data_IF_542186547974
#
_entry.id   IF_542186547974
#
_cell.length_a   1.000
_cell.length_b   1.000
_cell.length_c   1.000
_cell.angle_alpha   90.00
_cell.angle_beta   90.00
_cell.angle_gamma   90.00
#
_symmetry.space_group_name_H-M   'P 1'
#
loop_
_entity.id
_entity.type
_entity.pdbx_description
1 polymer ?
#
# COMPACT_ATOMS: atom_id res chain seq x y z
N UNK A 1 -20.06 -7.29 17.28
CA UNK A 1 -20.00 -8.12 16.34
C UNK A 1 -20.31 -7.86 14.92
N UNK A 2 -21.68 -7.79 14.17
CA UNK A 2 -22.03 -7.27 12.79
C UNK A 2 -22.04 -6.10 12.43
N UNK A 3 -21.69 -5.03 13.66
CA UNK A 3 -21.95 -3.93 13.08
C UNK A 3 -20.07 -3.52 12.83
N UNK A 4 -19.62 -3.80 12.93
CA UNK A 4 -18.14 -4.14 13.28
C UNK A 4 -17.43 -4.69 11.72
N UNK A 5 -18.57 -6.07 11.50
CA UNK A 5 -18.33 -6.65 10.51
C UNK A 5 -18.75 -6.00 9.04
N UNK A 6 -19.37 -5.26 9.50
CA UNK A 6 -20.36 -4.50 8.39
C UNK A 6 -19.86 -2.91 8.17
N UNK A 7 -19.09 -2.62 9.25
CA UNK A 7 -17.85 -1.38 9.09
C UNK A 7 -16.51 -1.40 8.26
N UNK A 8 -16.24 -2.83 8.87
CA UNK A 8 -15.14 -3.39 7.98
C UNK A 8 -15.26 -3.68 6.55
N UNK A 9 -16.18 -4.04 5.96
CA UNK A 9 -17.09 -4.38 4.69
C UNK A 9 -17.35 -3.09 3.82
N UNK A 10 -17.57 -2.01 4.53
CA UNK A 10 -17.79 -0.67 3.93
C UNK A 10 -16.38 -0.10 3.51
N UNK A 11 -15.53 -0.22 4.56
CA UNK A 11 -14.50 0.66 4.21
C UNK A 11 -13.22 -0.57 2.84
N UNK A 12 -13.32 -1.31 3.58
CA UNK A 12 -12.93 -2.39 2.30
C UNK A 12 -13.88 -1.81 0.91
N UNK A 13 -15.04 -1.71 0.99
CA UNK A 13 -15.50 -0.84 -0.11
C UNK A 13 -15.15 0.05 -0.86
N UNK A 14 -14.88 1.07 -0.09
CA UNK A 14 -14.20 2.41 -0.35
C UNK A 14 -12.88 2.69 -0.91
N UNK A 15 -12.51 1.47 -0.05
CA UNK A 15 -10.87 1.35 -0.46
C UNK A 15 -10.87 0.56 -1.94
N UNK A 16 -11.57 -0.37 -2.47
CA UNK A 16 -11.78 -0.77 -3.75
C UNK A 16 -11.87 0.10 -4.85
N UNK A 17 -13.13 0.75 -4.52
CA UNK A 17 -13.34 2.06 -5.49
C UNK A 17 -12.35 2.58 -5.72
N UNK A 18 -11.53 3.13 -4.77
CA UNK A 18 -10.55 4.36 -5.02
C UNK A 18 -9.48 3.33 -5.78
N UNK A 19 -8.96 2.41 -5.55
CA UNK A 19 -8.02 1.54 -6.11
C UNK A 19 -8.42 1.98 -7.94
N UNK A 20 -9.51 1.14 -7.92
CA UNK A 20 -10.20 1.58 -9.19
C UNK A 20 -10.09 2.58 -10.05
N UNK A 21 -10.62 3.58 -9.63
CA UNK A 21 -10.19 5.24 -9.99
C UNK A 21 -9.12 5.42 -9.78
N UNK A 22 -7.99 5.36 -9.00
CA UNK A 22 -6.62 5.25 -9.22
C UNK A 22 -5.93 4.42 -10.64
N UNK A 23 -6.57 3.24 -10.89
CA UNK A 23 -6.20 2.43 -12.47
C UNK A 23 -6.68 3.09 -13.48
N UNK A 24 -7.62 3.63 -13.58
CA UNK A 24 -8.72 4.30 -14.37
C UNK A 24 -7.44 5.58 -14.99
N UNK A 25 -7.11 5.56 -14.21
CA UNK A 25 -6.30 7.32 -15.14
C UNK A 25 -4.63 6.63 -15.28
N UNK A 26 -4.21 5.61 -15.16
CA UNK A 26 -3.25 4.67 -15.60
C UNK A 26 -3.17 4.42 -17.00
N UNK A 27 -3.99 5.11 -18.06
CA UNK A 27 -4.24 4.48 -19.42
C UNK A 27 -3.13 4.15 -20.02
N UNK A 28 -1.96 4.47 -19.66
CA UNK A 28 -0.67 4.22 -20.82
C UNK A 28 0.95 4.12 -19.86
N UNK A 29 0.86 2.96 -19.25
CA UNK A 29 2.15 3.01 -18.31
C UNK A 29 3.76 4.38 -19.16
N UNK A 30 3.29 4.09 -20.69
CA UNK A 30 4.66 4.08 -21.60
C UNK A 30 5.15 6.06 -20.93
N UNK A 31 4.07 6.46 -20.72
CA UNK A 31 3.91 8.14 -20.83
C UNK A 31 3.58 9.12 -19.43
N UNK A 32 3.60 8.20 -18.53
CA UNK A 32 3.09 9.18 -17.37
C UNK A 32 4.14 9.79 -16.63
N UNK A 33 3.86 10.83 -16.16
CA UNK A 33 4.90 11.36 -15.36
C UNK A 33 5.13 10.84 -14.09
N UNK A 34 6.64 10.64 -13.21
CA UNK A 34 6.70 9.89 -12.14
C UNK A 34 6.00 10.38 -11.11
N UNK A 35 5.63 12.00 -11.38
CA UNK A 35 5.20 12.67 -9.77
C UNK A 35 3.60 12.13 -9.44
N UNK A 36 2.84 12.30 -10.80
CA UNK A 36 1.52 11.58 -10.84
C UNK A 36 1.59 9.49 -10.22
N UNK A 37 2.50 8.99 -10.90
CA UNK A 37 2.83 7.79 -10.18
C UNK A 37 2.70 7.70 -8.72
N UNK A 38 3.36 8.54 -8.26
CA UNK A 38 4.05 8.88 -6.81
C UNK A 38 2.75 9.09 -5.85
N UNK A 39 2.29 10.23 -6.97
CA UNK A 39 1.01 10.54 -6.07
C UNK A 39 -0.12 9.65 -5.96
N UNK A 40 -0.32 9.01 -6.85
CA UNK A 40 -0.95 7.53 -7.03
C UNK A 40 -0.78 6.48 -5.84
N UNK A 41 0.75 6.41 -6.04
CA UNK A 41 1.22 5.30 -4.66
C UNK A 41 0.92 5.88 -3.67
N UNK A 42 0.97 7.02 -3.26
CA UNK A 42 0.84 8.13 -1.94
C UNK A 42 -0.71 7.55 -1.70
N UNK A 43 -1.61 8.01 -2.09
CA UNK A 43 -3.27 7.26 -2.03
C UNK A 43 -3.41 5.80 -1.83
N UNK A 44 -3.16 5.40 -2.49
CA UNK A 44 -3.18 4.30 -2.67
C UNK A 44 -2.45 3.24 -0.86
N UNK A 45 -1.32 3.83 -0.42
CA UNK A 45 -0.76 3.14 0.68
C UNK A 45 -1.57 3.76 1.66
N UNK A 46 -2.39 5.12 1.46
CA UNK A 46 -2.71 5.99 3.04
C UNK A 46 -3.91 5.08 3.21
N UNK A 47 -4.74 4.61 1.96
CA UNK A 47 -5.89 3.73 2.11
C UNK A 47 -5.74 2.29 2.69
N UNK A 48 -4.56 1.92 2.35
CA UNK A 48 -4.32 0.70 2.97
C UNK A 48 -4.08 0.59 4.70
N UNK A 49 -3.11 1.71 4.85
CA UNK A 49 -3.17 1.77 6.63
C UNK A 49 -4.31 2.50 7.16
N UNK A 50 -5.35 2.76 6.24
CA UNK A 50 -6.58 2.87 7.47
C UNK A 50 -7.64 1.23 7.26
N UNK A 51 -7.03 0.72 6.31
CA UNK A 51 -8.00 -0.63 6.30
C UNK A 51 -7.21 -1.55 7.72
N UNK A 52 -5.95 -1.36 7.52
CA UNK A 52 -4.94 -2.28 8.83
C UNK A 52 -5.00 -1.83 9.91
N UNK A 53 -5.73 -0.62 10.65
CA UNK A 53 -6.15 -0.10 11.41
C UNK A 53 -7.25 -1.16 12.20
N UNK A 54 -8.04 -1.12 11.51
CA UNK A 54 -9.52 -1.99 11.45
C UNK A 54 -9.76 -3.30 11.89
N UNK A 55 -8.80 -4.25 11.30
CA UNK A 55 -8.13 -5.46 11.26
C UNK A 55 -7.42 -5.80 12.39
N UNK A 56 -6.51 -5.57 13.00
CA UNK A 56 -5.75 -5.54 14.24
C UNK A 56 -6.23 -4.47 15.28
N UNK A 57 -6.32 -5.49 16.43
CA UNK A 57 -7.22 -4.94 17.90
C UNK A 57 -5.78 -3.70 18.29
N UNK A 58 -4.47 -4.02 17.85
CA UNK A 58 -3.69 -3.10 17.94
C UNK A 58 -3.34 -1.81 17.21
N UNK A 59 -3.43 -0.72 17.25
CA UNK A 59 -2.95 0.29 16.22
C UNK A 59 -1.57 1.02 15.80
N UNK A 60 -0.85 0.12 16.40
CA UNK A 60 0.58 0.34 16.74
C UNK A 60 0.93 -0.09 14.86
N UNK A 61 0.48 -1.36 14.29
CA UNK A 61 1.31 -1.63 13.21
C UNK A 61 0.46 -0.64 11.75
N UNK A 62 -0.93 -0.20 12.19
CA UNK A 62 -1.23 0.98 11.10
C UNK A 62 -0.32 2.09 11.17
N UNK A 63 0.14 2.66 12.44
CA UNK A 63 0.64 3.69 12.20
C UNK A 63 2.34 3.66 11.90
N UNK A 64 3.08 2.44 12.42
CA UNK A 64 4.34 2.04 11.42
C UNK A 64 4.31 2.11 10.31
N UNK A 65 3.01 1.59 9.69
CA UNK A 65 3.17 1.44 8.19
C UNK A 65 3.09 2.89 7.82
N UNK A 66 1.74 4.10 8.52
CA UNK A 66 1.71 4.94 7.60
C UNK A 66 3.10 6.05 7.84
N UNK A 67 4.11 5.72 9.02
CA UNK A 67 5.16 6.36 8.51
C UNK A 67 6.34 6.28 7.91
N UNK A 68 6.53 4.63 7.69
CA UNK A 68 7.19 4.11 6.49
C UNK A 68 7.22 4.64 4.93
N UNK A 69 5.80 4.92 4.64
CA UNK A 69 5.13 4.96 3.95
C UNK A 69 5.42 6.66 3.65
N UNK A 70 5.17 7.43 4.30
CA UNK A 70 5.61 8.85 4.23
C UNK A 70 6.94 9.09 3.80
N UNK A 71 7.34 8.75 5.10
CA UNK A 71 9.16 8.68 4.93
C UNK A 71 9.79 8.28 3.79
N UNK A 72 9.32 7.00 2.91
CA UNK A 72 10.12 6.76 1.74
C UNK A 72 9.84 7.09 0.72
N UNK A 73 8.47 7.77 0.56
CA UNK A 73 7.80 8.54 -0.62
C UNK A 73 8.23 9.76 -0.66
N UNK A 74 8.47 10.62 -0.06
CA UNK A 74 9.26 11.89 0.28
C UNK A 74 10.94 11.80 -0.36
N UNK A 75 11.40 10.84 0.36
CA UNK A 75 12.85 10.44 -0.47
C UNK A 75 13.02 10.60 -2.00
N UNK A 76 12.06 9.43 -2.40
CA UNK A 76 11.71 8.87 -3.71
C UNK A 76 11.03 10.38 -4.75
N UNK A 77 10.16 11.32 -4.31
CA UNK A 77 9.54 12.31 -4.52
C UNK A 77 10.77 13.55 -4.71
N UNK A 78 11.82 14.05 -3.40
CA UNK A 78 13.07 14.82 -3.99
C UNK A 78 13.92 14.13 -4.94
N UNK A 79 14.40 12.81 -5.52
CA UNK A 79 14.90 12.23 -6.53
C UNK A 79 14.31 12.87 -7.71
N UNK A 80 13.32 12.33 -7.57
CA UNK A 80 12.39 11.90 -9.00
C UNK A 80 12.41 13.46 -9.45
N UNK A 81 11.95 14.93 -8.80
CA UNK A 81 11.86 16.45 -8.88
C UNK A 81 13.16 16.69 -9.66
N UNK A 82 14.59 16.14 -9.08
CA UNK A 82 16.05 16.61 -9.38
C UNK A 82 16.42 16.16 -10.38
N UNK A 83 15.36 14.72 -11.33
CA UNK A 83 15.93 14.64 -12.76
C UNK A 83 14.59 14.78 -13.62
N UNK A 84 13.40 15.54 -13.65
CA UNK A 84 12.27 15.52 -14.58
C UNK A 84 12.06 16.74 -14.41
N UNK A 85 12.89 17.77 -15.03
CA UNK A 85 12.72 19.69 -15.08
C UNK A 85 11.40 19.28 -16.24
N UNK A 86 11.54 18.96 -16.98
CA UNK A 86 10.98 19.40 -18.89
C UNK A 86 9.64 18.54 -19.20
N UNK A 87 9.82 16.91 -18.50
CA UNK A 87 8.40 16.60 -19.07
C UNK A 87 7.02 16.69 -19.36
N UNK A 88 6.62 17.23 -20.29
CA UNK A 88 5.09 18.01 -20.13
C UNK A 88 4.40 16.54 -19.94
N UNK A 89 3.27 16.70 -18.65
CA UNK A 89 2.21 15.73 -18.99
C UNK A 89 1.07 15.48 -19.48
N UNK A 90 1.59 15.11 -20.50
CA UNK A 90 0.30 14.91 -21.44
C UNK A 90 -1.21 14.14 -20.89
N UNK A 91 -1.67 14.18 -20.19
CA UNK A 91 -3.05 13.59 -20.07
C UNK A 91 -4.03 13.55 -21.04
N UNK A 92 -3.94 12.96 -21.92
CA UNK A 92 -5.22 12.75 -23.03
C UNK A 92 -6.38 12.79 -22.61
N UNK A 93 -7.11 13.64 -22.89
CA UNK A 93 -8.41 13.70 -22.78
C UNK A 93 -9.61 12.47 -23.65
N UNK A 94 -8.86 12.23 -24.31
CA UNK A 94 -9.57 11.16 -25.02
C UNK A 94 -9.86 9.57 -23.82
N UNK A 95 -8.95 9.52 -22.95
CA UNK A 95 -8.75 8.30 -21.95
C UNK A 95 -9.93 9.07 -20.76
N UNK A 96 -10.45 9.91 -20.80
CA UNK A 96 -11.59 10.37 -19.70
C UNK A 96 -12.98 10.03 -20.39
N UNK A 97 -13.20 9.73 -21.48
CA UNK A 97 -14.29 9.42 -22.10
C UNK A 97 -14.61 7.68 -21.68
N UNK A 98 -13.41 6.83 -21.67
CA UNK A 98 -13.76 5.49 -20.89
C UNK A 98 -14.24 5.59 -19.69
N UNK A 99 -13.92 6.57 -18.54
CA UNK A 99 -14.45 6.55 -17.66
C UNK A 99 -15.64 6.13 -17.14
N UNK A 100 -16.84 6.50 -17.64
CA UNK A 100 -18.11 5.97 -17.64
C UNK A 100 -18.40 4.69 -17.27
N UNK A 101 -17.75 4.10 -18.35
CA UNK A 101 -17.80 2.76 -18.80
C UNK A 101 -17.24 1.82 -17.38
N UNK A 102 -15.91 2.40 -17.08
CA UNK A 102 -15.00 1.53 -16.24
C UNK A 102 -15.92 1.81 -14.80
N UNK A 103 -16.55 2.74 -14.77
CA UNK A 103 -17.28 2.81 -13.44
C UNK A 103 -18.57 2.65 -12.92
N UNK A 104 -19.03 1.84 -14.56
CA UNK A 104 -20.70 1.04 -14.52
C UNK A 104 -20.02 -0.59 -14.44
N UNK A 105 -19.25 -0.51 -14.87
CA UNK A 105 -18.44 -2.44 -14.55
C UNK A 105 -17.76 -2.43 -13.06
N UNK A 106 -17.33 -1.57 -12.55
CA UNK A 106 -16.88 -1.67 -10.96
C UNK A 106 -17.93 -1.66 -9.89
N UNK A 107 -18.98 -0.84 -10.05
CA UNK A 107 -20.60 -0.28 -9.84
C UNK A 107 -21.06 -2.26 -9.61
N UNK A 108 -21.20 -2.63 -10.80
CA UNK A 108 -21.62 -4.06 -11.30
C UNK A 108 -20.73 -5.28 -9.93
N UNK A 109 -19.41 -4.93 -10.67
CA UNK A 109 -19.10 -6.11 -10.21
C UNK A 109 -19.12 -5.76 -8.07
N UNK A 110 -19.20 -4.79 -8.23
CA UNK A 110 -19.42 -4.52 -5.81
C UNK A 110 -20.54 -5.23 -5.98
N UNK A 111 -22.10 -4.82 -6.75
CA UNK A 111 -23.00 -5.41 -6.60
C UNK A 111 -23.29 -6.76 -6.24
N UNK A 112 -22.51 -7.41 -7.48
CA UNK A 112 -22.19 -8.73 -7.46
C UNK A 112 -21.57 -9.38 -5.70
N UNK A 113 -20.45 -8.86 -5.67
CA UNK A 113 -19.62 -9.14 -4.44
C UNK A 113 -20.81 -8.91 -3.25
N UNK A 114 -21.63 -7.83 -3.22
CA UNK A 114 -22.21 -7.58 -1.79
C UNK A 114 -23.14 -8.38 -1.98
N UNK A 115 -23.93 -9.29 -2.89
CA UNK A 115 -25.32 -9.73 -3.07
C UNK A 115 -25.02 -11.56 -2.71
N UNK A 116 -23.30 -11.11 -3.37
CA UNK A 116 -22.54 -12.85 -2.98
C UNK A 116 -22.66 -13.60 -1.36
N UNK A 117 -22.09 -12.13 -0.57
CA UNK A 117 -21.75 -11.82 0.36
C UNK A 117 -23.09 -11.75 1.43
N UNK A 118 -24.34 -11.64 1.31
CA UNK A 118 -25.54 -11.71 1.43
C UNK A 118 -26.33 -12.86 1.28
N UNK A 119 -25.52 -13.69 0.22
CA UNK A 119 -26.65 -15.20 0.52
C UNK A 119 -25.05 -15.73 1.37
N UNK A 120 -26.00 -16.27 2.29
CA UNK A 120 -25.80 -17.31 3.71
C UNK A 120 -24.55 -17.96 3.18
N UNK A 121 -23.54 -18.40 4.17
CA UNK A 121 -23.00 -18.89 4.52
C UNK A 121 -21.34 -18.93 5.66
N UNK A 122 -21.17 -17.80 5.32
CA UNK A 122 -19.31 -17.15 5.57
C UNK A 122 -19.46 -16.65 6.78
N UNK A 123 -20.45 -16.43 7.57
CA UNK A 123 -20.22 -15.61 8.74
C UNK A 123 -21.17 -17.04 9.96
N UNK A 124 -21.12 -18.41 9.42
CA UNK A 124 -21.38 -19.26 10.40
C UNK A 124 -20.30 -20.12 10.83
N UNK A 125 -18.88 -19.82 10.14
CA UNK A 125 -18.12 -20.91 10.21
C UNK A 125 -16.53 -20.61 10.62
N UNK A 126 -16.78 -18.95 11.22
CA UNK A 126 -15.48 -18.72 12.00
C UNK A 126 -15.54 -18.79 13.53
N UNK A 127 -15.78 -20.05 13.90
CA UNK A 127 -15.08 -20.18 15.01
C UNK A 127 -13.82 -20.99 15.36
N UNK A 128 -13.16 -20.86 14.26
CA UNK A 128 -11.85 -20.53 14.47
C UNK A 128 -11.11 -19.14 14.27
N UNK A 129 -11.69 -18.61 13.91
CA UNK A 129 -11.37 -17.09 13.57
C UNK A 129 -11.92 -16.42 15.26
N UNK A 130 -12.94 -16.91 15.83
CA UNK A 130 -12.87 -16.09 17.36
C UNK A 130 -12.03 -17.04 18.53
N UNK A 131 -11.29 -17.89 17.98
CA UNK A 131 -9.85 -18.82 18.77
C UNK A 131 -9.19 -17.43 18.15
N UNK A 132 -8.89 -17.54 17.23
CA UNK A 132 -7.94 -16.45 17.06
C UNK A 132 -8.09 -14.93 17.17
N UNK A 133 -9.37 -14.30 17.54
CA UNK A 133 -9.56 -13.29 18.21
C UNK A 133 -9.30 -13.24 19.77
N UNK A 134 -9.75 -14.77 20.37
CA UNK A 134 -9.06 -14.74 21.61
C UNK A 134 -8.14 -14.68 21.96
N UNK A 135 -7.19 -15.39 20.86
CA UNK A 135 -5.52 -15.31 20.94
C UNK A 135 -4.81 -14.12 21.11
N UNK A 136 -5.65 -13.26 19.68
CA UNK A 136 -5.24 -11.67 19.98
C UNK A 136 -5.21 -10.99 20.92
N UNK A 137 -6.15 -11.08 21.91
CA UNK A 137 -6.26 -10.36 23.31
C UNK A 137 -5.44 -10.43 24.01
N UNK A 138 -4.19 -11.32 24.00
CA UNK A 138 -2.73 -10.99 24.14
C UNK A 138 -2.17 -10.13 23.78
N UNK A 139 -1.82 -8.91 24.60
CA UNK A 139 -1.78 -7.49 24.15
C UNK A 139 0.08 -7.71 24.26
N UNK A 140 0.88 -8.63 23.33
CA UNK A 140 2.05 -9.27 23.85
C UNK A 140 2.65 -9.75 22.59
N UNK A 141 1.56 -9.16 21.06
CA UNK A 141 2.42 -9.60 19.55
C UNK A 141 3.53 -8.69 19.47
N UNK A 142 4.08 -7.47 20.15
CA UNK A 142 5.27 -7.06 19.96
C UNK A 142 6.60 -7.63 20.46
N UNK A 143 6.09 -7.80 21.79
CA UNK A 143 7.60 -8.82 22.21
C UNK A 143 7.59 -9.98 21.98
N UNK A 144 6.72 -10.91 21.57
CA UNK A 144 6.34 -12.20 21.12
C UNK A 144 7.77 -12.19 19.49
N UNK A 145 7.89 -11.21 19.45
CA UNK A 145 8.65 -10.91 17.97
C UNK A 145 10.05 -11.17 18.26
N UNK A 146 10.89 -10.64 19.60
CA UNK A 146 11.77 -10.68 20.19
C UNK A 146 12.38 -12.29 20.97
N UNK A 147 11.45 -12.87 21.38
CA UNK A 147 11.27 -14.32 21.97
C UNK A 147 11.52 -15.71 21.06
N UNK A 148 12.58 -16.24 21.42
CA UNK A 148 12.69 -17.47 20.83
C UNK A 148 11.47 -18.28 20.91
N UNK A 149 11.04 -19.02 19.81
CA UNK A 149 11.69 -18.75 18.05
C UNK A 149 12.03 -18.21 17.24
N UNK A 150 10.74 -17.03 17.50
CA UNK A 150 10.13 -16.05 16.39
C UNK A 150 11.65 -15.25 16.03
N UNK A 151 12.33 -15.16 16.98
CA UNK A 151 13.21 -13.95 16.69
C UNK A 151 14.63 -14.55 15.55
N UNK A 152 14.15 -15.69 14.60
CA UNK A 152 15.74 -15.47 13.19
C UNK A 152 14.79 -14.53 12.49
N UNK A 153 13.46 -14.34 12.34
CA UNK A 153 12.89 -12.90 11.82
C UNK A 153 13.56 -11.86 11.89
N UNK A 154 13.53 -11.65 13.07
CA UNK A 154 14.14 -9.73 13.85
C UNK A 154 15.58 -9.93 13.52
N UNK A 155 16.58 -11.01 13.66
CA UNK A 155 17.71 -11.26 13.13
C UNK A 155 18.15 -11.31 11.65
N UNK A 156 17.17 -11.69 11.14
CA UNK A 156 17.62 -11.72 9.29
C UNK A 156 17.35 -10.50 8.90
N UNK A 157 16.80 -9.34 9.66
CA UNK A 157 16.44 -8.34 9.11
C UNK A 157 17.17 -7.33 9.99
N UNK A 158 17.85 -7.19 10.63
CA UNK A 158 18.58 -6.77 11.08
C UNK A 158 20.06 -6.97 10.38
N UNK A 159 20.69 -7.92 9.79
CA UNK A 159 21.39 -8.17 8.81
C UNK A 159 21.70 -8.03 7.60
N UNK A 160 20.41 -7.97 6.94
CA UNK A 160 19.79 -7.13 5.91
C UNK A 160 19.73 -5.72 5.50
N UNK A 161 19.40 -5.04 6.64
CA UNK A 161 19.81 -3.74 6.74
C UNK A 161 21.31 -3.37 6.72
N UNK A 162 21.77 -4.18 8.05
CA UNK A 162 23.54 -3.71 7.78
C UNK A 162 24.18 -3.86 6.36
N UNK A 163 23.82 -4.75 5.71
CA UNK A 163 24.23 -5.37 4.42
C UNK A 163 23.92 -4.13 3.53
N UNK A 164 22.95 -3.92 3.29
CA UNK A 164 22.24 -2.51 2.51
C UNK A 164 22.85 -1.15 2.98
N UNK A 165 23.03 -1.12 4.06
CA UNK A 165 24.07 -0.15 3.78
C UNK A 165 25.55 0.11 3.62
N UNK A 166 25.75 -0.91 3.82
CA UNK A 166 27.56 -1.20 3.52
C UNK A 166 27.45 -0.99 1.88
N UNK A 167 26.38 -1.53 0.94
CA UNK A 167 26.30 -2.04 -0.13
C UNK A 167 26.04 -0.18 -0.85
N UNK A 168 25.20 0.58 -0.30
CA UNK A 168 24.85 2.21 -0.52
C UNK A 168 26.13 2.51 -0.26
N UNK A 169 27.22 2.58 0.82
CA UNK A 169 27.94 3.82 0.93
C UNK A 169 28.66 3.14 -0.63
N UNK A 170 29.31 2.22 -0.54
CA UNK A 170 30.21 1.60 -1.71
C UNK A 170 29.81 2.06 -3.11
N UNK A 171 28.30 2.19 -3.44
CA UNK A 171 27.97 2.60 -4.44
C UNK A 171 28.40 4.12 -4.82
N UNK A 172 28.19 4.85 -3.27
CA UNK A 172 28.18 6.45 -3.34
C UNK A 172 29.68 6.55 -3.37
N UNK A 173 30.51 5.95 -2.94
CA UNK A 173 31.77 6.60 -3.26
C UNK A 173 32.69 5.89 -4.61
N UNK A 174 31.64 5.33 -5.27
CA UNK A 174 32.53 4.57 -6.46
C UNK A 174 32.22 5.74 -7.51
N UNK A 175 31.59 6.90 -7.34
CA UNK A 175 30.81 7.79 -8.25
C UNK A 175 31.81 9.32 -8.07
N UNK A 176 33.29 9.16 -7.75
CA UNK A 176 34.18 10.43 -8.32
C UNK A 176 34.36 10.44 -9.50
N UNK A 177 34.21 9.29 -10.31
CA UNK A 177 34.49 10.23 -11.92
C UNK A 177 33.79 11.33 -12.61
N UNK A 178 34.40 12.78 -12.74
CA UNK A 178 34.08 13.98 -13.05
C UNK A 178 33.41 13.52 -14.03
N UNK A 179 31.76 14.10 -13.71
CA UNK A 179 30.76 14.40 -14.85
C UNK A 179 31.06 15.58 -15.59
N UNK A 180 32.25 15.46 -16.81
CA UNK A 180 32.29 16.33 -17.72
C UNK A 180 31.38 16.39 -18.49
N UNK A 181 30.68 17.39 -18.82
CA UNK A 181 29.55 17.66 -20.01
C UNK A 181 29.82 17.00 -20.74
N UNK A 182 29.47 16.11 -21.48
CA UNK A 182 30.16 15.62 -23.14
C UNK A 182 28.58 16.71 -24.25
N UNK A 183 29.59 17.75 -24.60
CA UNK A 183 28.67 19.14 -25.40
C UNK A 183 28.24 18.32 -26.44
#
# INVERSE_FOLDING_TARGET
MMKILNIQMSMMFLTSIFMMLMYSFISHYNKMHPLIMISILLMILISSSLNLSIYMNNHWFSYIMFLIIVGGMMVIFLYFISFINNMKTSIKWKFLKNLPQKLLMTLLSIMYLYHSFNLNTWSLKFNEISSIYKMSNYNDNLTMMYLYPKNFSTMMSMIYLLISLTIIVKICLNKKIMLRKFN
#
